data_IF_534096138466
#
_entry.id   IF_534096138466
#
_cell.length_a   1.000
_cell.length_b   1.000
_cell.length_c   1.000
_cell.angle_alpha   90.00
_cell.angle_beta   90.00
_cell.angle_gamma   90.00
#
_symmetry.space_group_name_H-M   'P 1'
#
loop_
_entity.id
_entity.type
_entity.pdbx_description
1 polymer ?
#
# COMPACT_ATOMS: atom_id res chain seq x y z
N UNK A 1 10.82 7.24 -18.69
CA UNK A 1 12.22 6.00 -18.31
C UNK A 1 11.56 5.42 -16.59
N UNK A 2 10.80 5.74 -16.16
CA UNK A 2 10.24 5.53 -14.61
C UNK A 2 9.71 4.10 -14.77
N UNK A 3 8.89 4.06 -15.98
CA UNK A 3 8.05 2.88 -16.09
C UNK A 3 8.89 1.36 -15.43
N UNK A 4 9.70 0.91 -16.49
CA UNK A 4 10.57 -0.58 -15.77
C UNK A 4 11.32 0.25 -13.98
N UNK A 5 11.79 0.76 -14.14
CA UNK A 5 11.92 1.29 -12.60
C UNK A 5 10.77 0.69 -11.57
N UNK A 6 9.75 1.23 -11.84
CA UNK A 6 8.47 0.91 -10.85
C UNK A 6 7.68 -0.84 -11.03
N UNK A 7 8.38 -1.39 -11.89
CA UNK A 7 8.29 -2.51 -12.28
C UNK A 7 8.67 -3.21 -11.48
N UNK A 8 10.61 -3.17 -12.06
CA UNK A 8 11.56 -4.09 -11.43
C UNK A 8 11.56 -4.15 -10.19
N UNK A 9 11.87 -2.54 -9.52
CA UNK A 9 11.90 -2.54 -8.18
C UNK A 9 11.09 -3.49 -7.61
N UNK A 10 9.52 -3.05 -7.32
CA UNK A 10 9.03 -3.88 -6.57
C UNK A 10 8.70 -5.27 -6.98
N UNK A 11 8.67 -5.96 -7.88
CA UNK A 11 9.26 -6.95 -8.27
C UNK A 11 10.01 -7.98 -7.83
N UNK A 12 11.29 -7.09 -7.62
CA UNK A 12 12.01 -7.85 -6.52
C UNK A 12 12.00 -8.28 -5.18
N UNK A 13 11.53 -7.00 -4.80
CA UNK A 13 10.66 -6.95 -3.24
C UNK A 13 9.36 -7.68 -3.18
N UNK A 14 8.74 -7.62 -3.76
CA UNK A 14 7.50 -8.75 -4.00
C UNK A 14 8.02 -10.06 -3.48
N UNK A 15 9.08 -10.85 -4.29
CA UNK A 15 9.55 -11.46 -4.71
C UNK A 15 10.22 -12.01 -3.06
N UNK A 16 11.01 -10.82 -2.82
CA UNK A 16 12.03 -11.78 -1.62
C UNK A 16 11.00 -11.06 -0.23
N UNK A 17 9.93 -10.72 -0.13
CA UNK A 17 9.23 -10.88 0.68
C UNK A 17 8.61 -12.00 0.86
N UNK A 18 7.99 -12.22 -0.26
CA UNK A 18 6.73 -13.68 -0.57
C UNK A 18 7.81 -15.14 0.23
N UNK A 19 8.93 -15.23 0.02
CA UNK A 19 9.48 -16.50 0.13
C UNK A 19 10.17 -15.94 1.42
N UNK A 20 10.09 -14.79 2.15
CA UNK A 20 10.88 -14.63 3.06
C UNK A 20 9.67 -15.07 4.47
N UNK A 21 8.69 -14.78 4.08
CA UNK A 21 7.33 -15.05 4.75
C UNK A 21 7.03 -16.54 5.17
N UNK A 22 7.52 -16.68 3.77
CA UNK A 22 7.37 -18.72 3.68
C UNK A 22 5.80 -18.81 3.65
N UNK A 23 5.31 -18.19 2.54
CA UNK A 23 3.98 -17.92 2.03
C UNK A 23 3.41 -18.89 0.81
N UNK A 24 2.14 -19.81 0.98
CA UNK A 24 1.66 -21.06 0.26
C UNK A 24 2.43 -21.32 -1.10
N UNK A 25 2.89 -21.84 -1.32
CA UNK A 25 3.54 -22.08 -2.51
C UNK A 25 3.06 -22.26 -3.50
N UNK A 26 1.53 -21.90 -4.05
CA UNK A 26 0.87 -22.28 -5.50
C UNK A 26 0.87 -21.20 -6.04
N UNK A 27 1.51 -21.41 -7.14
CA UNK A 27 1.78 -20.16 -8.40
C UNK A 27 1.15 -19.45 -8.83
N UNK A 28 -0.39 -19.83 -8.80
CA UNK A 28 -1.60 -18.76 -8.60
C UNK A 28 -1.82 -17.70 -7.67
N UNK A 29 -0.90 -18.16 -6.40
CA UNK A 29 -0.92 -17.38 -5.14
C UNK A 29 -0.21 -16.54 -5.51
N UNK A 30 1.18 -16.67 -5.55
CA UNK A 30 2.41 -15.98 -6.24
C UNK A 30 2.22 -15.04 -7.27
N UNK A 31 1.53 -15.38 -8.30
CA UNK A 31 0.73 -14.25 -9.15
C UNK A 31 0.32 -12.88 -8.63
N UNK A 32 -0.87 -13.43 -8.13
CA UNK A 32 -1.78 -12.89 -7.54
C UNK A 32 -0.98 -11.41 -6.64
N UNK A 33 -0.30 -11.99 -5.49
CA UNK A 33 0.69 -11.33 -4.82
C UNK A 33 1.28 -10.55 -5.57
N UNK A 34 2.03 -10.74 -6.29
CA UNK A 34 2.84 -9.65 -7.35
C UNK A 34 2.45 -8.79 -7.59
N UNK A 35 0.74 -9.21 -8.18
CA UNK A 35 0.15 -7.99 -8.95
C UNK A 35 0.08 -7.29 -7.89
N UNK A 36 -0.79 -7.34 -6.89
CA UNK A 36 -1.24 -6.60 -5.57
C UNK A 36 -0.08 -5.93 -5.24
N UNK A 37 1.28 -6.13 -4.95
CA UNK A 37 1.99 -5.51 -4.58
C UNK A 37 2.65 -4.61 -5.52
N UNK A 38 2.70 -4.88 -6.82
CA UNK A 38 3.09 -3.69 -7.96
C UNK A 38 2.18 -2.88 -8.18
N UNK A 39 0.43 -2.93 -8.23
CA UNK A 39 -0.65 -1.90 -7.95
C UNK A 39 0.02 -1.05 -6.79
N UNK A 40 0.23 -1.66 -5.65
CA UNK A 40 0.29 -0.60 -4.03
C UNK A 40 1.35 0.21 -4.55
N UNK A 41 2.47 -0.65 -4.86
CA UNK A 41 4.02 0.22 -5.20
C UNK A 41 3.30 1.39 -6.50
N UNK A 42 2.30 1.47 -7.45
CA UNK A 42 2.65 2.39 -8.03
C UNK A 42 1.25 3.46 -8.09
N UNK A 43 0.27 2.88 -6.47
CA UNK A 43 -0.57 3.90 -6.32
C UNK A 43 0.27 5.02 -4.89
N UNK A 44 1.62 4.18 -4.32
CA UNK A 44 2.32 4.85 -3.17
C UNK A 44 3.19 5.82 -4.15
N UNK A 45 3.57 5.56 -4.73
CA UNK A 45 4.47 6.43 -5.89
C UNK A 45 3.68 7.82 -6.20
N UNK A 46 2.32 7.45 -6.75
CA UNK A 46 1.70 8.15 -7.43
C UNK A 46 0.81 9.46 -6.46
N UNK A 47 0.94 8.67 -5.15
CA UNK A 47 0.18 9.55 -3.70
C UNK A 47 1.56 10.56 -3.21
N UNK A 48 3.03 9.57 -3.10
CA UNK A 48 3.95 10.35 -2.84
C UNK A 48 4.24 11.96 -3.43
N UNK A 49 3.96 11.54 -5.62
CA UNK A 49 4.00 12.78 -6.40
C UNK A 49 2.78 13.33 -6.06
N UNK A 50 1.64 13.27 -5.54
CA UNK A 50 0.87 14.49 -5.30
C UNK A 50 1.06 14.67 -4.26
N UNK A 51 1.36 14.44 -3.10
CA UNK A 51 1.85 14.84 -1.59
C UNK A 51 3.32 15.96 -2.01
N UNK A 52 4.08 16.04 -3.10
CA UNK A 52 5.19 16.42 -2.99
C UNK A 52 4.75 17.86 -3.91
N UNK A 53 3.41 17.67 -4.83
CA UNK A 53 2.91 18.69 -5.40
C UNK A 53 1.90 19.67 -4.24
N UNK A 54 2.17 19.26 -3.11
CA UNK A 54 1.60 20.17 -2.53
C UNK A 54 2.05 21.27 -1.19
N UNK A 55 3.44 20.88 -1.63
CA UNK A 55 4.53 21.19 -0.81
C UNK A 55 5.45 22.57 -1.77
N UNK A 56 5.41 23.59 -1.09
CA UNK A 56 7.12 24.26 -2.26
C UNK A 56 8.51 24.28 -1.87
N UNK A 57 9.20 22.78 -0.83
CA UNK A 57 10.07 22.53 -0.36
C UNK A 57 9.93 20.56 -0.16
N UNK A 58 10.80 20.11 -0.64
CA UNK A 58 11.35 18.87 0.01
C UNK A 58 11.24 18.02 1.23
N UNK A 59 11.99 18.89 1.85
CA UNK A 59 12.09 18.48 3.05
C UNK A 59 10.84 18.77 4.14
N UNK A 60 9.96 19.73 3.58
CA UNK A 60 8.74 19.91 3.72
C UNK A 60 7.64 18.65 3.58
N UNK A 61 8.01 18.35 2.54
CA UNK A 61 6.85 17.02 1.95
C UNK A 61 7.38 16.09 2.52
N UNK A 62 8.45 15.78 2.77
CA UNK A 62 9.23 14.38 3.30
C UNK A 62 8.74 14.56 4.54
N UNK A 63 8.48 15.17 5.86
CA UNK A 63 7.97 15.48 6.87
C UNK A 63 6.89 15.56 7.12
N UNK A 64 6.46 16.04 6.43
CA UNK A 64 4.25 15.64 6.30
C UNK A 64 4.06 14.22 6.04
N UNK A 65 5.31 14.03 4.97
CA UNK A 65 4.14 12.29 4.62
C UNK A 65 3.50 11.90 5.29
N UNK A 66 4.26 11.62 6.66
CA UNK A 66 3.51 10.97 7.73
C UNK A 66 2.02 10.94 8.31
N UNK A 67 1.89 12.64 7.63
CA UNK A 67 0.19 12.68 7.71
C UNK A 67 -0.80 12.38 6.91
N UNK A 68 -0.57 11.97 5.79
CA UNK A 68 -0.95 11.78 4.90
C UNK A 68 -1.20 9.60 4.84
N UNK A 69 0.17 9.27 5.22
CA UNK A 69 -0.02 7.92 5.42
C UNK A 69 -0.54 7.02 6.36
N UNK A 70 -0.77 8.03 7.52
CA UNK A 70 -0.67 7.01 8.95
C UNK A 70 -2.32 7.16 8.93
N UNK A 71 -2.71 8.06 8.84
CA UNK A 71 -4.40 7.70 8.96
C UNK A 71 -4.66 6.92 7.48
N UNK A 72 -4.64 6.60 6.41
CA UNK A 72 -4.77 5.71 5.61
C UNK A 72 -4.17 4.49 5.99
N UNK A 73 -3.19 3.83 6.74
CA UNK A 73 -2.73 2.83 7.09
C UNK A 73 -3.50 2.84 8.27
N UNK A 74 -3.70 3.00 9.32
CA UNK A 74 -4.72 3.32 10.31
C UNK A 74 -6.19 2.66 10.22
N UNK A 75 -7.11 2.86 9.08
CA UNK A 75 -7.89 2.70 8.55
C UNK A 75 -7.80 1.44 7.74
N UNK A 76 -6.81 0.89 7.38
CA UNK A 76 -6.53 -0.18 6.55
C UNK A 76 -7.14 -1.66 7.16
N UNK A 77 -7.90 -1.42 8.30
CA UNK A 77 -8.24 -2.86 8.72
C UNK A 77 -7.30 -3.36 9.50
N UNK A 78 -6.49 -3.42 9.39
CA UNK A 78 -5.06 -4.47 10.70
C UNK A 78 -5.26 -3.47 11.61
N UNK A 79 -4.75 -1.97 11.86
CA UNK A 79 -4.59 -1.75 13.38
C UNK A 79 -5.92 -1.32 14.00
N UNK A 80 -7.23 -0.60 13.34
CA UNK A 80 -8.34 -0.36 13.95
C UNK A 80 -9.21 -1.45 13.56
N UNK A 81 -10.07 -1.95 14.38
CA UNK A 81 -11.41 -2.76 14.08
C UNK A 81 -12.65 -1.83 13.08
N UNK A 82 -13.14 -1.87 12.22
CA UNK A 82 -13.43 -0.86 11.25
C UNK A 82 -15.23 -0.79 12.29
N UNK A 83 -15.31 -1.82 12.79
CA UNK A 83 -16.82 -1.22 14.01
C UNK A 83 -16.57 0.03 14.57
N UNK A 84 -15.11 -0.23 14.92
CA UNK A 84 -14.96 1.10 16.09
C UNK A 84 -14.77 2.13 15.94
N UNK A 85 -14.44 2.45 14.15
CA UNK A 85 -14.46 3.89 13.41
C UNK A 85 -15.19 4.48 13.77
N UNK A 86 -15.40 5.78 14.32
CA UNK A 86 -16.71 7.06 14.66
C UNK A 86 -16.94 7.46 13.24
N UNK A 87 -18.27 7.39 13.00
CA UNK A 87 -19.25 7.53 11.41
C UNK A 87 -18.54 8.79 10.72
N UNK A 88 -18.00 10.01 11.04
CA UNK A 88 -17.32 11.34 10.52
C UNK A 88 -16.07 10.61 10.12
N UNK A 89 -15.16 9.46 9.97
CA UNK A 89 -14.12 9.21 9.69
C UNK A 89 -14.28 7.48 9.47
N UNK A 90 -15.20 6.98 8.74
CA UNK A 90 -15.51 5.89 7.90
C UNK A 90 -15.24 6.08 6.37
N UNK A 91 -16.01 7.31 5.90
CA UNK A 91 -15.27 7.45 4.29
C UNK A 91 -13.70 7.02 4.23
N UNK A 92 -12.45 7.05 5.27
CA UNK A 92 -11.24 7.39 5.07
C UNK A 92 -10.94 5.79 4.19
N UNK A 93 -11.93 4.62 5.02
CA UNK A 93 -11.31 3.49 4.55
C UNK A 93 -12.15 3.11 3.23
N UNK A 94 -12.83 3.80 2.49
CA UNK A 94 -12.80 3.64 1.29
C UNK A 94 -12.12 4.32 -0.08
N UNK A 95 -11.41 5.29 0.57
CA UNK A 95 -10.02 6.15 -0.26
C UNK A 95 -8.43 5.33 0.04
N UNK A 96 -8.54 4.71 0.86
CA UNK A 96 -7.72 4.08 1.56
C UNK A 96 -6.97 3.21 0.40
N UNK A 97 -5.61 2.81 -0.43
CA UNK A 97 -5.36 2.01 -1.07
C UNK A 97 -5.33 0.47 -0.20
N UNK A 98 -4.23 1.13 0.93
CA UNK A 98 -3.25 -0.14 1.81
C UNK A 98 -4.93 -0.61 2.67
N UNK A 99 -6.17 -0.31 2.38
CA UNK A 99 -7.33 -1.06 3.18
C UNK A 99 -7.39 -2.54 1.89
N UNK A 100 -7.46 -2.24 0.73
CA UNK A 100 -8.03 -2.92 -0.21
C UNK A 100 -6.76 -3.91 -0.36
N UNK A 101 -5.27 -3.36 -0.73
CA UNK A 101 -3.90 -4.37 -0.58
C UNK A 101 -4.26 -5.18 0.48
N UNK A 102 -4.23 -4.60 1.47
CA UNK A 102 -4.23 -5.61 2.86
C UNK A 102 -5.28 -6.54 2.96
N UNK A 103 -6.45 -6.49 2.37
CA UNK A 103 -8.03 -7.41 2.29
C UNK A 103 -7.74 -8.15 0.84
N UNK A 104 -6.70 -7.65 0.06
CA UNK A 104 -6.34 -8.36 -1.09
C UNK A 104 -5.30 -9.76 -0.77
N UNK A 105 -4.22 -9.33 0.36
CA UNK A 105 -3.32 -10.02 0.51
C UNK A 105 -4.26 -11.30 1.74
N UNK A 106 -4.88 -10.88 2.06
CA UNK A 106 -5.40 -11.50 3.41
C UNK A 106 -6.07 -12.66 2.85
N UNK A 107 -6.76 -12.36 1.75
CA UNK A 107 -7.86 -13.77 0.86
C UNK A 107 -7.04 -14.17 0.06
N UNK A 108 -5.65 -13.68 -0.16
CA UNK A 108 -5.04 -14.42 -1.57
C UNK A 108 -4.69 -15.57 -0.47
N UNK A 109 -3.88 -15.58 1.05
CA UNK A 109 -3.71 -16.33 1.41
C UNK A 109 -3.77 -17.11 2.56
N UNK A 110 -5.13 -16.63 3.28
CA UNK A 110 -5.55 -17.53 4.31
C UNK A 110 -7.48 -17.62 3.61
#
# INVERSE_FOLDING_TARGET
>A
VELPHNIIFPFIQANIVYFLLQLQLNGDKWITWCVIFLMLNNVGNALGICVACMFKSLEVTIQGAPVFILPLMLFSGFFVNQKGIPVYFDWIKYISPMRYSFQAFMLNEY
#
